data_IF_978845947043
#
_entry.id   IF_978845947043
#
_cell.length_a   1.000
_cell.length_b   1.000
_cell.length_c   1.000
_cell.angle_alpha   90.00
_cell.angle_beta   90.00
_cell.angle_gamma   90.00
#
_symmetry.space_group_name_H-M   'P 1'
#
loop_
_entity.id
_entity.type
_entity.pdbx_description
1 polymer ?
#
# COMPACT_ATOMS: atom_id res chain seq x y z
N UNK A 1 19.89 -4.42 20.26
CA UNK A 1 18.83 -5.48 19.38
C UNK A 1 18.77 -7.19 19.48
N UNK A 2 18.41 -7.62 20.01
CA UNK A 2 17.78 -8.70 20.41
C UNK A 2 17.93 -9.45 18.46
N UNK A 3 18.84 -9.72 17.99
CA UNK A 3 18.85 -10.13 16.49
C UNK A 3 18.01 -11.93 16.07
N UNK A 4 18.19 -12.33 17.09
CA UNK A 4 17.35 -13.74 17.25
C UNK A 4 15.69 -13.20 17.00
N UNK A 5 15.48 -12.11 17.62
CA UNK A 5 13.32 -11.95 17.81
C UNK A 5 13.28 -10.91 16.68
N UNK A 6 14.44 -10.02 16.46
CA UNK A 6 13.44 -8.89 15.61
C UNK A 6 14.15 -8.82 14.25
N UNK A 7 15.16 -9.88 13.77
CA UNK A 7 15.96 -10.32 12.24
C UNK A 7 17.42 -9.67 12.75
N UNK A 8 18.08 -9.85 11.77
CA UNK A 8 19.49 -9.10 11.37
C UNK A 8 19.57 -7.59 11.12
N UNK A 9 20.40 -7.02 11.59
CA UNK A 9 20.33 -5.62 11.17
C UNK A 9 20.74 -5.62 9.65
N UNK A 10 21.85 -6.34 9.02
CA UNK A 10 22.55 -7.01 8.26
C UNK A 10 21.48 -7.25 7.10
N UNK A 11 20.50 -8.32 7.24
CA UNK A 11 20.00 -8.96 6.87
C UNK A 11 19.90 -10.70 6.97
N UNK A 12 19.69 -11.42 6.13
CA UNK A 12 19.59 -12.53 5.48
C UNK A 12 20.11 -13.51 6.56
N UNK A 13 19.84 -13.38 8.08
CA UNK A 13 20.49 -13.92 8.94
C UNK A 13 22.34 -13.97 8.85
N UNK A 14 22.99 -13.00 8.95
CA UNK A 14 24.29 -12.44 9.06
C UNK A 14 24.89 -12.71 7.63
N UNK A 15 24.72 -13.09 6.41
CA UNK A 15 25.29 -13.10 5.29
C UNK A 15 25.45 -12.28 4.72
N UNK A 16 26.31 -11.24 5.08
CA UNK A 16 26.56 -9.86 4.37
C UNK A 16 26.91 -9.53 3.09
N UNK A 17 27.24 -10.57 2.26
CA UNK A 17 27.60 -10.60 0.91
C UNK A 17 25.97 -10.62 0.63
N UNK A 18 25.04 -10.98 0.70
CA UNK A 18 23.22 -10.50 0.84
C UNK A 18 22.83 -9.42 0.53
N UNK A 19 23.31 -8.39 1.99
CA UNK A 19 23.14 -7.23 2.01
C UNK A 19 24.59 -6.42 1.97
N UNK A 20 24.63 -6.21 0.98
CA UNK A 20 25.65 -5.33 0.02
C UNK A 20 25.47 -3.78 0.18
N UNK A 21 25.92 -2.86 0.32
CA UNK A 21 25.56 -1.46 0.12
C UNK A 21 25.72 -1.80 -1.77
N UNK A 22 24.48 -1.41 -2.27
CA UNK A 22 24.55 -0.97 -4.00
C UNK A 22 25.44 -0.31 -4.79
N UNK A 23 25.22 0.92 -3.56
CA UNK A 23 26.27 2.72 -4.45
C UNK A 23 26.81 2.75 -3.21
N UNK A 24 28.21 2.22 -2.76
CA UNK A 24 28.89 3.04 -1.52
C UNK A 24 29.02 4.80 -1.80
N UNK A 25 28.63 5.09 -0.94
CA UNK A 25 29.32 6.69 -1.03
C UNK A 25 28.31 8.04 -1.58
N UNK A 26 27.19 7.42 -1.93
CA UNK A 26 25.44 8.10 -2.19
C UNK A 26 24.64 7.79 -0.74
N UNK A 27 24.30 8.91 -1.10
CA UNK A 27 23.20 9.24 0.28
C UNK A 27 22.03 8.27 0.17
N UNK A 28 21.16 7.62 0.77
CA UNK A 28 20.14 7.06 0.76
C UNK A 28 19.19 7.69 1.32
N UNK A 29 19.58 9.32 2.14
CA UNK A 29 18.29 9.75 2.42
C UNK A 29 17.43 10.64 1.18
N UNK A 30 15.97 10.71 1.57
CA UNK A 30 15.13 11.34 1.01
C UNK A 30 14.45 12.50 1.69
N UNK A 31 13.88 12.97 0.59
CA UNK A 31 12.87 14.23 1.08
C UNK A 31 11.29 13.82 1.20
N UNK A 32 11.49 13.14 0.44
CA UNK A 32 9.49 12.21 0.97
C UNK A 32 9.49 11.02 0.36
N UNK A 33 8.30 10.47 1.37
CA UNK A 33 7.73 8.80 1.31
C UNK A 33 6.58 9.27 0.06
N UNK A 34 6.46 8.38 -0.99
CA UNK A 34 4.95 8.25 -1.54
C UNK A 34 4.78 6.39 -0.90
N UNK A 35 3.97 6.24 -0.06
CA UNK A 35 3.73 4.60 0.39
C UNK A 35 2.52 3.94 -0.86
N UNK A 36 2.71 3.19 -1.55
CA UNK A 36 1.54 2.51 -2.20
C UNK A 36 1.33 1.63 -1.95
N UNK A 37 0.49 1.30 -1.33
CA UNK A 37 -0.32 0.35 -0.16
C UNK A 37 0.73 -0.66 0.99
N UNK A 38 1.37 -0.09 1.40
CA UNK A 38 2.06 -0.37 2.43
C UNK A 38 2.02 -0.43 3.69
N UNK A 39 2.80 -0.81 4.60
CA UNK A 39 2.43 -0.95 5.97
C UNK A 39 3.41 -0.65 6.81
N UNK A 40 3.83 -0.47 7.76
CA UNK A 40 4.87 -0.36 8.92
C UNK A 40 4.61 -1.35 10.02
N UNK A 41 5.76 -2.09 10.43
CA UNK A 41 5.36 -3.01 11.32
C UNK A 41 4.97 -2.86 12.67
N UNK A 42 5.84 -1.55 13.25
CA UNK A 42 5.20 -1.03 14.65
C UNK A 42 4.72 0.66 14.28
N UNK A 43 3.91 1.10 14.48
CA UNK A 43 3.68 2.95 14.41
C UNK A 43 4.59 3.85 15.64
N UNK A 44 5.49 2.76 16.44
CA UNK A 44 5.97 3.89 16.89
C UNK A 44 7.94 3.99 16.82
N UNK A 45 7.96 3.35 15.42
CA UNK A 45 8.66 3.68 14.75
C UNK A 45 9.24 4.83 13.90
N UNK A 46 7.60 5.83 13.79
CA UNK A 46 7.45 6.60 13.25
C UNK A 46 7.39 7.91 14.03
N UNK A 47 8.42 8.86 13.94
CA UNK A 47 8.50 9.72 15.28
C UNK A 47 8.30 11.59 14.65
N UNK A 48 8.55 12.59 15.28
CA UNK A 48 8.42 13.80 14.84
C UNK A 48 9.84 13.92 14.50
N UNK A 49 9.99 14.64 13.16
CA UNK A 49 10.61 15.15 12.27
C UNK A 49 11.33 14.18 11.41
N UNK A 50 10.40 13.02 11.28
CA UNK A 50 10.81 12.14 10.05
C UNK A 50 10.24 12.67 8.72
N UNK A 51 10.36 11.99 7.66
CA UNK A 51 10.53 12.64 6.25
C UNK A 51 9.14 13.30 6.22
N UNK A 52 8.73 13.92 5.51
CA UNK A 52 6.84 13.93 5.00
C UNK A 52 6.63 12.56 4.66
N UNK A 53 4.93 11.84 4.41
CA UNK A 53 5.03 10.75 4.09
C UNK A 53 3.58 10.91 3.12
N UNK A 54 3.06 10.75 2.42
CA UNK A 54 1.62 10.52 1.46
C UNK A 54 1.79 8.98 1.06
N UNK A 55 0.26 8.87 1.36
CA UNK A 55 0.02 7.31 0.71
C UNK A 55 -0.79 6.89 -0.17
N UNK A 56 -0.89 6.39 -1.40
CA UNK A 56 -2.05 5.90 -1.83
C UNK A 56 -2.37 4.33 -1.51
N UNK A 57 -3.40 3.98 -1.42
CA UNK A 57 -4.18 3.00 -0.78
C UNK A 57 -5.68 2.17 -0.66
N UNK A 58 -5.82 1.28 -1.20
CA UNK A 58 -6.99 0.28 -1.31
C UNK A 58 -7.64 0.11 0.75
N UNK A 59 -8.92 0.49 0.52
CA UNK A 59 -9.18 0.57 1.71
C UNK A 59 -10.02 -1.14 1.78
N UNK A 60 -10.09 -1.65 1.09
CA UNK A 60 -10.37 -3.22 1.33
C UNK A 60 -9.10 -4.20 0.60
N UNK A 61 -7.80 -3.67 0.74
CA UNK A 61 -6.67 -4.71 0.57
C UNK A 61 -6.67 -5.29 1.64
N UNK A 62 -6.50 -6.97 0.83
CA UNK A 62 -6.88 -8.48 1.81
C UNK A 62 -4.97 -8.54 2.67
N UNK A 63 -3.78 -7.89 1.94
CA UNK A 63 -2.48 -7.91 2.14
C UNK A 63 -2.05 -7.42 3.12
N UNK A 64 -1.80 -6.02 2.84
CA UNK A 64 -1.44 -5.17 3.50
C UNK A 64 -3.02 -4.15 3.94
N UNK A 65 -2.39 -4.02 5.49
CA UNK A 65 -3.92 -3.58 5.74
C UNK A 65 -3.88 -2.03 5.63
N UNK A 66 -5.13 -1.18 5.47
CA UNK A 66 -5.59 -0.05 5.12
C UNK A 66 -5.23 0.59 6.14
N UNK A 67 -6.05 0.43 7.92
CA UNK A 67 -5.79 0.52 9.32
C UNK A 67 -4.55 -0.55 9.65
N UNK A 68 -4.69 -0.05 11.20
CA UNK A 68 -3.83 -1.30 12.12
C UNK A 68 -4.83 -2.64 12.30
N UNK A 69 -3.64 -3.68 11.60
CA UNK A 69 -3.76 -4.94 11.90
C UNK A 69 -2.92 -6.36 11.56
N UNK A 70 -2.92 -7.39 11.71
CA UNK A 70 -2.76 -8.53 11.28
C UNK A 70 -2.33 -8.91 10.03
N UNK A 71 -1.05 -9.15 9.66
CA UNK A 71 -0.78 -9.56 8.23
C UNK A 71 -0.61 -10.92 7.98
N UNK A 72 -1.40 -11.04 7.28
CA UNK A 72 -2.04 -12.38 6.49
C UNK A 72 -1.88 -13.24 5.08
N UNK A 73 -0.75 -14.15 5.11
CA UNK A 73 -0.45 -14.69 3.79
C UNK A 73 -1.06 -15.60 3.79
N UNK A 74 -1.96 -15.89 2.37
CA UNK A 74 -2.91 -17.44 2.41
C UNK A 74 -2.92 -18.23 3.58
N UNK A 75 -3.87 -17.07 4.61
CA UNK A 75 -5.00 -17.41 5.54
C UNK A 75 -3.53 -17.93 7.14
N UNK A 76 -2.22 -17.55 6.82
CA UNK A 76 -1.73 -17.39 7.54
C UNK A 76 -0.92 -15.98 8.46
N UNK A 77 -1.09 -15.98 9.97
CA UNK A 77 -0.53 -14.35 10.40
C UNK A 77 1.09 -14.79 10.30
N UNK A 78 1.11 -13.95 9.68
CA UNK A 78 3.08 -13.32 9.88
C UNK A 78 3.07 -12.56 10.78
N UNK A 79 2.11 -11.38 10.90
CA UNK A 79 3.01 -10.33 11.90
C UNK A 79 1.73 -10.00 12.21
N UNK A 80 1.73 -9.18 13.88
CA UNK A 80 0.49 -8.69 14.31
C UNK A 80 1.04 -7.63 14.01
N UNK A 81 -0.61 -6.80 13.83
CA UNK A 81 -0.38 -5.07 14.86
C UNK A 81 0.41 -4.11 14.07
N UNK A 82 0.73 -4.36 12.07
CA UNK A 82 1.20 -3.69 11.42
C UNK A 82 0.35 -2.47 11.30
N UNK A 83 0.71 -1.60 11.34
CA UNK A 83 -0.25 0.10 10.67
C UNK A 83 0.09 0.30 10.08
N UNK A 84 -1.39 0.13 8.97
CA UNK A 84 -1.53 0.75 7.69
C UNK A 84 -1.35 2.08 6.87
N UNK A 85 -1.66 2.51 5.67
CA UNK A 85 -1.28 3.48 5.59
C UNK A 85 -2.11 4.68 5.95
N UNK A 86 -3.31 4.33 6.26
CA UNK A 86 -4.33 5.56 7.25
C UNK A 86 -3.92 5.98 8.41
N UNK A 87 -3.14 4.64 9.25
CA UNK A 87 -2.71 4.93 10.32
C UNK A 87 -1.26 5.71 10.80
N UNK A 88 -0.86 5.29 9.65
CA UNK A 88 0.74 6.05 8.99
C UNK A 88 1.05 7.33 9.07
N UNK A 89 0.01 7.68 7.88
CA UNK A 89 -0.19 8.75 7.74
C UNK A 89 -1.25 10.29 8.28
N UNK A 90 -1.94 9.03 9.33
CA UNK A 90 -2.68 10.25 10.39
C UNK A 90 -1.73 10.93 11.28
N UNK A 91 -1.04 9.89 11.82
CA UNK A 91 0.10 9.90 12.68
C UNK A 91 1.11 11.03 12.31
N UNK A 92 1.89 10.67 11.18
CA UNK A 92 2.98 11.94 10.40
C UNK A 92 2.33 12.71 10.30
N UNK A 93 0.75 13.30 9.90
CA UNK A 93 -0.21 14.37 10.42
C UNK A 93 0.19 15.17 11.65
N UNK A 94 -0.19 14.10 12.49
CA UNK A 94 -0.42 14.52 14.36
C UNK A 94 1.02 15.14 14.39
N UNK A 95 2.24 14.56 14.16
CA UNK A 95 3.53 14.87 14.53
C UNK A 95 4.02 15.58 13.91
N UNK A 96 3.46 16.62 13.41
CA UNK A 96 3.59 17.44 12.35
C UNK A 96 4.84 17.19 11.27
N UNK A 97 4.68 16.14 11.05
CA UNK A 97 5.71 15.44 9.93
C UNK A 97 5.49 16.29 8.17
N UNK A 98 4.05 16.33 8.17
CA UNK A 98 3.50 16.51 6.75
C UNK A 98 3.29 17.97 6.85
N UNK A 99 3.53 18.81 7.52
CA UNK A 99 3.05 20.54 7.81
C UNK A 99 4.03 21.12 6.57
N UNK A 100 5.40 20.62 5.79
CA UNK A 100 5.52 21.07 4.67
C UNK A 100 4.57 20.55 3.72
N UNK A 101 3.76 19.47 3.33
CA UNK A 101 3.47 19.04 2.60
C UNK A 101 2.02 20.85 2.03
N UNK A 102 2.65 21.22 0.46
CA UNK A 102 1.26 22.39 0.49
C UNK A 102 0.08 21.61 0.38
N UNK A 103 -0.70 22.49 1.12
CA UNK A 103 -2.38 22.17 0.84
C UNK A 103 -2.51 22.57 -0.74
N UNK A 104 -2.88 21.46 -1.80
CA UNK A 104 -3.05 21.73 -2.93
C UNK A 104 -4.46 21.75 -3.17
N UNK A 105 -5.49 22.65 -4.14
CA UNK A 105 -6.64 22.76 -4.56
C UNK A 105 -6.80 22.08 -6.15
N UNK A 106 -6.01 21.42 -6.35
CA UNK A 106 -6.01 21.08 -7.82
C UNK A 106 -7.30 19.93 -7.65
N UNK A 107 -7.84 19.38 -8.90
CA UNK A 107 -9.28 18.56 -8.43
C UNK A 107 -8.97 17.15 -8.57
N UNK A 108 -7.24 16.98 -8.56
CA UNK A 108 -6.98 15.43 -7.89
C UNK A 108 -6.81 15.22 -6.38
N UNK A 109 -6.42 16.32 -5.87
CA UNK A 109 -6.35 16.41 -4.58
C UNK A 109 -7.91 16.53 -3.66
N UNK A 110 -8.31 17.38 -4.33
CA UNK A 110 -9.92 17.75 -4.03
C UNK A 110 -10.19 16.18 -3.80
N UNK A 111 -10.41 15.54 -4.98
CA UNK A 111 -11.14 14.28 -4.98
C UNK A 111 -10.70 13.01 -4.44
N UNK A 112 -9.53 13.08 -4.23
CA UNK A 112 -8.48 12.16 -3.13
C UNK A 112 -9.32 12.39 -1.61
N UNK A 113 -9.39 13.94 -1.24
CA UNK A 113 -9.83 14.21 -0.15
C UNK A 113 -11.62 14.20 0.05
N UNK A 114 -11.95 13.71 -0.70
CA UNK A 114 -13.92 13.46 -1.08
C UNK A 114 -13.81 12.18 -0.60
N UNK A 115 -12.90 11.24 -1.36
CA UNK A 115 -12.93 9.59 -1.32
C UNK A 115 -12.32 9.57 -0.27
N UNK A 116 -11.55 9.95 1.12
CA UNK A 116 -10.99 9.90 2.25
C UNK A 116 -12.46 9.86 2.86
N UNK A 117 -12.91 11.32 2.79
CA UNK A 117 -14.29 11.81 3.68
C UNK A 117 -15.01 10.86 3.25
N UNK A 118 -15.38 10.00 2.38
CA UNK A 118 -16.67 8.77 2.43
C UNK A 118 -16.65 7.82 2.86
N UNK A 119 -15.11 6.99 3.29
CA UNK A 119 -14.68 6.16 4.22
C UNK A 119 -15.17 6.51 5.72
N UNK A 120 -15.21 7.16 5.84
CA UNK A 120 -15.96 7.54 7.19
C UNK A 120 -16.97 6.91 7.92
N UNK A 121 -17.00 5.77 8.77
CA UNK A 121 -18.05 4.91 9.00
C UNK A 121 -18.06 3.79 8.71
N UNK A 122 -17.32 3.35 7.47
CA UNK A 122 -17.21 2.59 6.62
C UNK A 122 -15.99 1.15 7.18
N UNK A 123 -15.70 0.45 6.71
CA UNK A 123 -15.16 -0.63 7.50
C UNK A 123 -14.32 -1.26 6.20
N UNK A 124 -12.51 -1.31 6.46
CA UNK A 124 -11.59 -1.69 5.73
C UNK A 124 -12.13 -3.21 5.65
N UNK A 125 -11.07 -4.19 5.04
CA UNK A 125 -11.07 -5.26 4.87
C UNK A 125 -11.40 -6.09 5.78
N UNK A 126 -10.87 -5.80 7.04
CA UNK A 126 -10.80 -6.21 8.34
C UNK A 126 -11.96 -6.06 9.46
N UNK A 127 -12.72 -5.40 8.93
CA UNK A 127 -14.00 -5.01 9.23
C UNK A 127 -13.67 -3.65 10.58
N UNK A 128 -12.42 -3.50 10.42
CA UNK A 128 -12.59 -1.74 11.47
C UNK A 128 -13.06 -0.77 10.53
N UNK A 129 -13.79 -0.25 11.57
CA UNK A 129 -14.03 0.86 11.33
C UNK A 129 -13.05 2.31 11.17
N UNK A 130 -13.13 3.25 10.20
CA UNK A 130 -12.67 4.45 9.63
C UNK A 130 -13.45 5.68 10.25
N UNK A 131 -12.76 5.61 11.59
CA UNK A 131 -13.19 6.70 11.84
C UNK A 131 -12.69 8.49 11.30
N UNK A 132 -12.26 8.50 10.67
CA UNK A 132 -11.42 10.16 10.75
C UNK A 132 -11.24 10.16 8.95
N UNK A 133 -11.15 11.13 8.59
CA UNK A 133 -10.42 11.39 6.76
C UNK A 133 -9.51 11.88 7.95
N UNK A 134 -8.07 11.76 6.37
CA UNK A 134 -6.70 11.65 6.82
C UNK A 134 -6.40 12.71 5.64
N UNK A 135 -5.52 13.53 5.60
CA UNK A 135 -4.85 14.48 4.83
C UNK A 135 -3.54 13.52 4.12
N UNK A 136 -3.58 14.01 2.96
CA UNK A 136 -1.96 13.04 2.09
C UNK A 136 -2.71 12.03 2.42
N UNK A 137 -3.26 11.30 2.47
CA UNK A 137 -3.85 10.06 2.02
C UNK A 137 -5.01 10.24 0.60
N UNK A 138 -4.75 9.23 -0.16
CA UNK A 138 -5.11 9.05 -1.49
C UNK A 138 -6.27 7.51 -1.50
N UNK A 139 -6.88 7.08 -0.62
CA UNK A 139 -7.50 6.04 -0.56
C UNK A 139 -8.69 5.77 -1.73
N UNK A 140 -8.44 4.32 -2.09
CA UNK A 140 -9.53 4.19 -3.42
C UNK A 140 -10.56 2.46 -2.86
N UNK A 141 -11.16 2.49 -3.94
CA UNK A 141 -11.86 1.33 -3.63
C UNK A 141 -12.09 0.85 -5.42
N UNK A 142 -11.59 -0.31 -5.17
CA UNK A 142 -11.71 -1.16 -6.76
C UNK A 142 -12.97 -1.95 -6.99
N UNK A 143 -13.94 -1.77 -5.19
CA UNK A 143 -14.78 -2.69 -5.74
C UNK A 143 -14.54 -4.25 -5.63
N UNK A 144 -13.67 -4.76 -5.40
CA UNK A 144 -13.27 -6.07 -5.49
C UNK A 144 -12.44 -6.27 -4.05
N UNK A 145 -13.26 -7.15 -2.72
CA UNK A 145 -12.33 -7.08 -1.96
C UNK A 145 -10.73 -8.10 -2.03
N UNK A 146 -9.98 -7.45 -1.78
CA UNK A 146 -8.63 -8.46 -1.88
C UNK A 146 -7.76 -7.53 -2.45
N UNK A 147 -8.02 -6.44 -3.39
CA UNK A 147 -7.57 -5.76 -4.59
C UNK A 147 -6.56 -4.77 -3.60
N UNK A 148 -5.34 -4.95 -3.44
CA UNK A 148 -4.33 -4.29 -2.88
C UNK A 148 -3.60 -3.28 -3.77
N UNK A 149 -3.36 -3.36 -5.00
CA UNK A 149 -2.96 -2.78 -6.15
C UNK A 149 -3.25 -2.22 -7.49
N UNK A 150 -4.60 -1.03 -7.38
CA UNK A 150 -5.09 -0.79 -8.32
C UNK A 150 -3.88 -0.28 -9.56
N UNK A 151 -2.77 0.05 -9.00
CA UNK A 151 -1.79 0.54 -10.09
C UNK A 151 -1.26 -0.78 -11.15
N UNK A 152 -1.49 -1.80 -10.61
CA UNK A 152 -0.86 -3.65 -11.14
C UNK A 152 -1.65 -3.48 -12.42
N UNK A 153 -1.14 -2.80 -13.61
CA UNK A 153 -1.57 -2.84 -14.76
C UNK A 153 -1.38 -4.14 -15.65
N UNK A 154 -2.64 -4.90 -16.14
CA UNK A 154 -2.21 -5.76 -16.69
C UNK A 154 -3.21 -6.02 -18.11
N UNK A 155 -2.04 -6.05 -18.67
CA UNK A 155 -2.50 -6.19 -20.24
C UNK A 155 -3.23 -7.95 -20.50
N UNK A 156 -4.43 -7.71 -21.53
CA UNK A 156 -4.70 -8.86 -21.61
C UNK A 156 -3.30 -9.99 -22.11
N UNK A 157 -2.43 -9.54 -23.00
CA UNK A 157 -1.40 -10.37 -23.39
C UNK A 157 -0.38 -10.47 -22.03
N UNK A 158 -0.37 -9.93 -21.13
CA UNK A 158 0.35 -10.26 -19.56
C UNK A 158 -0.71 -11.81 -18.60
N UNK A 159 -2.20 -11.34 -19.37
CA UNK A 159 -3.22 -12.07 -18.60
C UNK A 159 -2.81 -13.65 -19.17
N UNK A 160 -2.78 -13.74 -20.97
CA UNK A 160 -2.64 -14.71 -20.95
C UNK A 160 -1.63 -15.67 -20.97
N UNK A 161 -0.37 -15.01 -20.82
CA UNK A 161 1.08 -15.55 -20.61
C UNK A 161 1.10 -15.96 -19.55
N UNK A 162 0.63 -15.44 -17.77
CA UNK A 162 0.07 -16.11 -16.89
C UNK A 162 -0.63 -17.34 -17.45
N UNK A 163 -1.65 -17.21 -17.64
CA UNK A 163 -2.45 -18.11 -17.45
C UNK A 163 -1.40 -19.62 -18.45
N UNK A 164 -0.56 -19.17 -19.27
CA UNK A 164 -0.43 -20.07 -20.36
C UNK A 164 1.29 -20.72 -19.06
N UNK A 165 1.64 -19.92 -18.48
CA UNK A 165 3.02 -20.35 -17.48
C UNK A 165 2.33 -20.75 -16.87
N UNK A 166 1.08 -21.26 -16.07
CA UNK A 166 0.20 -21.60 -15.33
C UNK A 166 -0.07 -22.91 -15.83
N UNK A 167 -0.03 -23.32 -16.74
CA UNK A 167 -0.85 -24.56 -17.98
C UNK A 167 -1.77 -24.52 -18.07
N UNK A 168 -2.73 -23.18 -18.05
CA UNK A 168 -3.60 -23.24 -18.59
C UNK A 168 -3.93 -22.64 -19.53
N UNK A 169 -5.29 -22.86 -20.64
CA UNK A 169 -5.70 -22.26 -21.74
C UNK A 169 -5.54 -21.05 -22.04
N UNK A 170 -5.34 -20.41 -22.62
CA UNK A 170 -5.36 -18.87 -23.05
C UNK A 170 -6.17 -17.87 -22.86
N UNK A 171 -7.74 -18.43 -23.18
CA UNK A 171 -9.16 -18.48 -22.97
C UNK A 171 -9.41 -17.56 -21.45
N UNK A 172 -8.74 -18.58 -20.45
CA UNK A 172 -8.46 -18.37 -18.66
C UNK A 172 -8.05 -16.91 -18.90
N UNK A 173 -6.81 -16.60 -19.31
CA UNK A 173 -6.06 -15.68 -19.07
C UNK A 173 -6.83 -14.11 -19.91
N UNK A 174 -7.80 -14.37 -21.24
CA UNK A 174 -8.65 -13.47 -21.73
C UNK A 174 -9.65 -13.29 -20.65
N UNK A 175 -10.86 -14.35 -20.13
CA UNK A 175 -11.29 -13.67 -19.52
C UNK A 175 -11.15 -13.51 -17.63
N UNK A 176 -10.28 -13.52 -17.45
CA UNK A 176 -9.43 -13.19 -16.34
C UNK A 176 -9.26 -11.18 -16.52
N UNK A 177 -8.57 -11.35 -17.80
CA UNK A 177 -8.72 -9.47 -18.06
C UNK A 177 -9.89 -9.07 -18.06
N UNK A 178 -10.86 -9.95 -19.09
CA UNK A 178 -11.88 -8.99 -19.32
C UNK A 178 -13.38 -9.02 -17.83
N UNK A 179 -12.98 -10.20 -17.14
CA UNK A 179 -13.71 -9.74 -15.79
C UNK A 179 -12.77 -9.07 -14.56
N UNK A 180 -11.41 -8.20 -14.72
CA UNK A 180 -10.93 -7.39 -14.18
C UNK A 180 -10.80 -5.92 -14.34
N UNK A 181 -11.11 -5.61 -16.03
CA UNK A 181 -11.89 -4.59 -16.44
C UNK A 181 -13.21 -4.30 -16.31
N UNK A 182 -14.35 -5.51 -15.65
CA UNK A 182 -15.59 -5.19 -15.51
C UNK A 182 -15.70 -4.72 -14.49
N UNK A 183 -14.63 -4.97 -13.44
CA UNK A 183 -14.78 -5.06 -12.30
C UNK A 183 -14.21 -4.10 -11.39
N UNK A 184 -12.98 -3.01 -12.32
CA UNK A 184 -12.36 -2.12 -11.81
C UNK A 184 -12.20 -1.57 -13.26
N UNK A 185 -13.60 -0.69 -13.38
CA UNK A 185 -13.27 0.69 -14.43
C UNK A 185 -12.30 1.77 -14.76
N UNK A 186 -11.51 1.55 -13.36
CA UNK A 186 -10.57 3.18 -13.31
C UNK A 186 -9.40 2.30 -14.03
N UNK A 187 -9.01 1.20 -14.37
CA UNK A 187 -7.96 0.68 -15.14
C UNK A 187 -8.29 0.60 -16.46
N UNK A 188 -9.53 0.79 -17.18
CA UNK A 188 -10.34 1.42 -18.50
C UNK A 188 -9.85 2.74 -18.49
N UNK A 189 -10.12 3.80 -17.52
CA UNK A 189 -9.92 4.81 -18.38
C UNK A 189 -8.39 5.45 -18.02
N UNK A 190 -7.24 4.61 -17.44
CA UNK A 190 -6.24 4.46 -17.52
C UNK A 190 -5.59 4.12 -18.79
N UNK A 191 -6.72 3.46 -19.76
CA UNK A 191 -6.17 3.09 -21.43
C UNK A 191 -6.76 4.00 -22.33
N UNK A 192 -7.09 5.06 -22.31
CA UNK A 192 -7.73 6.12 -22.86
C UNK A 192 -6.94 7.25 -22.99
#
# INVERSE_FOLDING_TARGET
IDTAVYGDWFGYGGMPQLNMENHKGYSSEHDMILNMGGAIGDISWLEAGDKPIAAVHGNLDAVARFTTGDLSVSGVNIVSSISGSHDVVAKANMLGNNDNIPNLYDPYTVAAKEASNKLIGTTDFSGDTITQSVDNLFPFNTGNPGEGAPWDYFTEAMCVQLATLQGLPASVGTAAYQSSLATNPDVSLAKA
#
